data_IF_232557067136
#
_entry.id   IF_232557067136
#
_cell.length_a   1.000
_cell.length_b   1.000
_cell.length_c   1.000
_cell.angle_alpha   90.00
_cell.angle_beta   90.00
_cell.angle_gamma   90.00
#
_symmetry.space_group_name_H-M   'P 1'
#
loop_
_entity.id
_entity.type
_entity.pdbx_description
1 polymer ?
#
# COMPACT_ATOMS: atom_id res chain seq x y z
N UNK A 1 -2.66 16.94 -29.44
CA UNK A 1 -3.67 16.84 -28.09
C UNK A 1 -3.66 15.70 -27.88
N UNK A 2 -2.96 15.05 -26.85
CA UNK A 2 -3.05 13.88 -25.93
C UNK A 2 -2.24 13.72 -24.80
N UNK A 3 -1.51 14.55 -23.87
CA UNK A 3 -0.78 14.52 -23.07
C UNK A 3 -1.28 14.19 -21.80
N UNK A 4 -2.33 14.81 -21.25
CA UNK A 4 -3.20 14.74 -20.06
C UNK A 4 -3.34 12.83 -20.04
N UNK A 5 -3.67 12.21 -20.73
CA UNK A 5 -4.10 10.83 -20.44
C UNK A 5 -3.09 9.84 -20.50
N UNK A 6 -2.08 10.62 -20.93
CA UNK A 6 -0.53 9.57 -20.34
C UNK A 6 -0.42 9.57 -19.13
N UNK A 7 -0.48 11.22 -18.96
CA UNK A 7 -0.04 11.47 -17.12
C UNK A 7 -0.53 9.91 -16.54
N UNK A 8 -1.76 9.74 -16.33
CA UNK A 8 -3.17 8.70 -16.18
C UNK A 8 -2.66 7.63 -15.80
N UNK A 9 -1.93 6.84 -17.75
CA UNK A 9 -1.61 5.86 -17.91
C UNK A 9 -0.27 5.74 -17.39
N UNK A 10 0.91 6.59 -17.23
CA UNK A 10 1.97 6.72 -16.14
C UNK A 10 2.00 6.09 -14.91
N UNK A 11 1.07 6.86 -14.27
CA UNK A 11 0.31 6.90 -13.04
C UNK A 11 0.24 5.50 -12.77
N UNK A 12 -1.26 4.87 -13.42
CA UNK A 12 -1.10 3.22 -13.59
C UNK A 12 -0.32 2.42 -13.26
N UNK A 13 0.77 2.22 -14.54
CA UNK A 13 1.89 1.71 -14.41
C UNK A 13 3.04 1.95 -13.38
N UNK A 14 2.98 3.21 -12.74
CA UNK A 14 3.89 3.37 -11.86
C UNK A 14 3.21 2.51 -10.07
N UNK A 15 2.18 2.52 -10.24
CA UNK A 15 0.87 1.88 -9.46
C UNK A 15 1.48 0.62 -9.37
N UNK A 16 1.14 -0.33 -10.48
CA UNK A 16 1.30 -1.36 -10.89
C UNK A 16 2.78 -2.08 -10.12
N UNK A 17 3.89 -1.24 -10.60
CA UNK A 17 5.18 -0.98 -10.12
C UNK A 17 5.82 -1.26 -8.50
N UNK A 18 4.54 -0.89 -7.75
CA UNK A 18 4.77 -0.33 -6.37
C UNK A 18 5.52 0.68 -6.45
N UNK A 19 5.59 2.32 -7.15
CA UNK A 19 6.46 3.42 -6.75
C UNK A 19 5.10 4.36 -6.70
N UNK A 20 4.48 3.97 -5.61
CA UNK A 20 3.66 5.44 -4.88
C UNK A 20 3.91 7.07 -5.28
N UNK A 21 5.17 7.37 -4.75
CA UNK A 21 5.68 8.41 -5.23
C UNK A 21 5.83 9.20 -6.75
N UNK A 22 6.25 8.00 -7.77
CA UNK A 22 6.02 8.49 -9.09
C UNK A 22 4.69 8.61 -9.50
N UNK A 23 3.55 7.76 -9.13
CA UNK A 23 2.02 7.71 -9.36
C UNK A 23 1.54 8.94 -8.73
N UNK A 24 2.17 9.28 -7.53
CA UNK A 24 1.52 11.25 -7.29
C UNK A 24 2.17 11.82 -8.19
N UNK A 25 3.40 11.94 -8.83
CA UNK A 25 4.22 12.59 -9.41
C UNK A 25 3.59 12.82 -10.60
N UNK A 26 3.08 11.91 -11.61
CA UNK A 26 2.29 12.05 -12.70
C UNK A 26 0.53 12.17 -12.02
N UNK A 27 0.26 12.44 -11.75
CA UNK A 27 -0.94 13.01 -10.83
C UNK A 27 -1.34 14.39 -10.86
N UNK A 28 -0.18 14.65 -9.99
CA UNK A 28 0.33 16.02 -10.05
C UNK A 28 0.49 17.10 -11.35
N UNK A 29 0.95 16.36 -12.36
CA UNK A 29 1.40 17.13 -13.52
C UNK A 29 0.18 16.70 -14.27
N UNK A 30 -0.81 15.67 -14.30
CA UNK A 30 -1.81 15.73 -15.01
C UNK A 30 -3.03 17.05 -14.40
N UNK A 31 -2.80 16.87 -13.22
CA UNK A 31 -3.83 18.28 -12.86
C UNK A 31 -3.61 19.55 -13.25
N UNK A 32 -1.90 19.84 -13.19
CA UNK A 32 -1.15 21.35 -13.59
C UNK A 32 -1.74 21.08 -15.27
N UNK A 33 -2.28 20.33 -15.69
CA UNK A 33 -2.03 20.08 -17.41
C UNK A 33 -3.58 20.68 -17.70
N UNK A 34 -4.49 20.08 -16.70
CA UNK A 34 -6.19 20.37 -16.56
C UNK A 34 -6.50 22.13 -16.14
N UNK A 35 -5.58 22.57 -15.76
CA UNK A 35 -5.61 24.29 -15.32
C UNK A 35 -5.37 24.80 -16.42
N UNK A 36 -4.60 24.34 -17.55
CA UNK A 36 -4.35 25.06 -18.73
C UNK A 36 -4.97 24.98 -19.69
N UNK A 37 -5.21 23.55 -19.79
CA UNK A 37 -5.86 23.19 -21.29
C UNK A 37 -6.98 21.91 -20.98
N UNK A 38 -8.61 22.80 -20.82
CA UNK A 38 -9.60 22.25 -20.65
C UNK A 38 -9.89 21.00 -21.89
N UNK A 39 -10.09 20.00 -21.13
CA UNK A 39 -10.52 18.28 -21.61
C UNK A 39 -11.75 18.82 -22.56
N UNK A 40 -11.61 18.04 -23.97
CA UNK A 40 -12.79 17.87 -24.72
C UNK A 40 -13.16 16.41 -23.81
N UNK A 41 -14.95 16.29 -24.55
CA UNK A 41 -15.46 15.94 -23.74
C UNK A 41 -14.98 13.98 -24.14
N UNK A 42 -14.71 13.33 -25.24
CA UNK A 42 -14.10 12.39 -25.37
C UNK A 42 -12.55 11.82 -24.48
N UNK A 43 -11.80 13.00 -24.66
CA UNK A 43 -10.66 12.95 -23.64
C UNK A 43 -11.38 12.91 -22.06
N UNK A 44 -12.90 13.24 -21.45
CA UNK A 44 -12.89 13.55 -20.19
C UNK A 44 -13.19 12.00 -20.16
N UNK A 45 -14.02 11.45 -21.22
CA UNK A 45 -14.43 10.19 -20.96
C UNK A 45 -13.45 9.07 -20.73
N UNK A 46 -11.97 9.17 -21.36
CA UNK A 46 -10.78 8.10 -21.11
C UNK A 46 -10.00 8.82 -19.93
N UNK A 47 -10.46 9.90 -19.90
CA UNK A 47 -9.69 10.38 -18.62
C UNK A 47 -10.56 9.16 -17.11
N UNK A 48 -11.41 9.41 -16.98
CA UNK A 48 -12.64 9.16 -16.14
C UNK A 48 -12.38 7.58 -15.84
N UNK A 49 -12.30 6.74 -17.03
CA UNK A 49 -11.84 5.57 -17.17
C UNK A 49 -10.69 5.25 -16.39
N UNK A 50 -9.64 5.85 -16.71
CA UNK A 50 -8.16 5.75 -16.71
C UNK A 50 -8.37 5.87 -14.90
N UNK A 51 -8.87 7.10 -14.27
CA UNK A 51 -9.19 7.76 -12.84
C UNK A 51 -9.49 6.82 -11.98
N UNK A 52 -10.48 5.92 -12.39
CA UNK A 52 -11.28 4.59 -12.21
C UNK A 52 -10.78 3.50 -12.02
N UNK A 53 -9.84 2.99 -13.02
CA UNK A 53 -9.03 2.22 -12.89
C UNK A 53 -7.89 2.84 -11.76
N UNK A 54 -7.01 3.35 -12.07
CA UNK A 54 -6.05 3.73 -10.41
C UNK A 54 -6.80 3.68 -9.30
N UNK A 55 -8.30 4.04 -9.17
CA UNK A 55 -8.75 4.01 -8.15
C UNK A 55 -8.90 2.88 -7.12
N UNK A 56 -9.46 2.04 -8.05
CA UNK A 56 -9.61 0.37 -8.13
C UNK A 56 -8.40 -0.59 -7.78
N UNK A 57 -7.16 -0.38 -8.43
CA UNK A 57 -6.20 -0.64 -8.03
C UNK A 57 -5.32 -0.13 -6.54
N UNK A 58 -5.80 1.01 -6.59
CA UNK A 58 -5.17 1.90 -4.86
C UNK A 58 -6.02 1.05 -4.07
N UNK A 59 -7.23 0.66 -3.97
CA UNK A 59 -8.16 0.20 -2.86
C UNK A 59 -7.99 -0.97 -2.82
N UNK A 60 -7.52 -1.81 -3.62
CA UNK A 60 -7.08 -3.26 -3.28
C UNK A 60 -5.92 -3.33 -2.67
N UNK A 61 -4.47 -2.46 -3.41
CA UNK A 61 -3.29 -2.06 -2.85
C UNK A 61 -4.29 -2.18 -1.11
N UNK A 62 -4.44 -1.10 -0.61
CA UNK A 62 -4.91 -0.88 0.38
C UNK A 62 -5.44 -1.38 1.60
N UNK A 63 -6.47 -2.45 0.95
CA UNK A 63 -6.75 -3.67 1.82
C UNK A 63 -5.78 -5.28 2.03
N UNK A 64 -5.10 -5.11 0.74
CA UNK A 64 -3.82 -5.63 0.82
C UNK A 64 -2.94 -5.70 1.21
N UNK A 65 -2.17 -4.54 1.79
CA UNK A 65 -1.43 -3.87 2.67
C UNK A 65 -2.06 -4.46 4.33
N UNK A 66 -3.85 -3.95 4.54
CA UNK A 66 -4.10 -4.07 6.11
C UNK A 66 -4.31 -5.58 6.09
N UNK A 67 -4.44 -6.59 5.28
CA UNK A 67 -4.97 -8.05 5.32
C UNK A 67 -3.47 -8.74 5.81
N UNK A 68 -2.40 -7.99 5.54
CA UNK A 68 -0.88 -8.11 5.72
C UNK A 68 -0.54 -7.76 6.95
N UNK A 69 -0.92 -6.38 7.76
CA UNK A 69 -0.56 -6.08 8.97
C UNK A 69 -1.28 -6.93 9.85
N UNK A 70 -2.78 -7.60 9.71
CA UNK A 70 -3.46 -8.61 10.61
C UNK A 70 -2.89 -9.81 10.85
N UNK A 71 -2.27 -10.06 9.56
CA UNK A 71 -1.31 -11.52 9.41
C UNK A 71 -0.44 -11.71 10.05
N UNK A 72 0.67 -10.04 9.99
CA UNK A 72 1.66 -9.99 11.06
C UNK A 72 1.28 -10.15 12.66
N UNK A 73 -0.25 -9.33 12.98
CA UNK A 73 0.27 -9.04 14.24
C UNK A 73 -0.80 -10.20 14.83
N UNK A 74 -1.14 -11.47 13.80
CA UNK A 74 -1.34 -12.66 14.67
C UNK A 74 -0.32 -13.65 14.56
N UNK A 75 0.76 -13.27 13.85
CA UNK A 75 2.04 -14.02 13.95
C UNK A 75 2.56 -13.82 15.21
N UNK A 76 2.81 -12.54 15.65
CA UNK A 76 3.53 -12.08 16.34
C UNK A 76 2.66 -12.45 17.77
N UNK A 77 1.06 -12.06 17.87
CA UNK A 77 0.45 -12.85 19.01
C UNK A 77 0.96 -14.50 19.02
N UNK A 78 0.55 -15.45 18.02
CA UNK A 78 1.45 -16.70 18.26
C UNK A 78 2.98 -17.11 18.94
N UNK A 79 3.25 -15.96 18.15
CA UNK A 79 4.94 -16.32 19.09
C UNK A 79 5.62 -15.96 19.98
N UNK A 80 4.35 -14.98 20.94
CA UNK A 80 4.57 -14.53 22.25
C UNK A 80 4.02 -15.98 23.20
N UNK A 81 3.46 -16.77 22.40
CA UNK A 81 2.88 -17.91 23.19
C UNK A 81 3.10 -19.27 22.72
N UNK A 82 4.46 -19.51 21.63
CA UNK A 82 5.28 -20.33 21.42
C UNK A 82 6.35 -20.61 23.16
N UNK A 83 5.48 -21.47 23.45
CA UNK A 83 6.12 -21.80 24.51
C UNK A 83 7.58 -22.47 24.25
N UNK A 84 8.51 -22.43 24.76
CA UNK A 84 9.92 -23.03 24.29
C UNK A 84 9.74 -24.04 24.50
N UNK A 85 10.37 -25.26 24.10
CA UNK A 85 10.64 -26.47 24.66
C UNK A 85 12.33 -26.64 24.58
N UNK A 86 12.54 -27.21 25.88
CA UNK A 86 14.37 -27.35 25.77
C UNK A 86 14.79 -29.07 24.87
N UNK A 87 15.93 -29.22 24.76
CA UNK A 87 15.86 -30.23 24.40
C UNK A 87 15.72 -31.99 25.07
N UNK A 88 15.21 -31.49 26.25
CA UNK A 88 14.75 -32.76 27.18
C UNK A 88 13.15 -32.62 27.08
N UNK A 89 12.50 -31.88 26.78
CA UNK A 89 10.97 -32.11 26.40
C UNK A 89 10.55 -30.84 27.84
N UNK A 90 11.10 -30.44 27.89
CA UNK A 90 10.53 -29.28 29.35
C UNK A 90 10.00 -28.25 28.67
N UNK A 91 9.06 -27.73 28.98
CA UNK A 91 8.35 -26.09 28.76
C UNK A 91 9.09 -25.09 29.44
N UNK A 92 10.08 -24.71 28.69
CA UNK A 92 10.62 -23.28 28.53
C UNK A 92 9.64 -22.45 28.55
N UNK A 93 9.39 -21.09 29.32
CA UNK A 93 8.22 -20.05 29.12
C UNK A 93 9.43 -19.15 29.62
N UNK A 94 10.52 -18.55 28.61
CA UNK A 94 10.78 -17.93 27.79
C UNK A 94 10.08 -17.03 27.20
N UNK A 95 9.21 -15.69 28.27
CA UNK A 95 8.38 -14.56 27.76
C UNK A 95 9.10 -13.96 26.34
N UNK A 96 9.67 -14.28 24.97
CA UNK A 96 10.10 -13.89 23.94
C UNK A 96 9.34 -12.11 24.28
N UNK A 97 9.43 -11.12 25.18
CA UNK A 97 8.99 -9.78 25.13
C UNK A 97 10.41 -8.99 25.88
N UNK A 98 10.43 -7.68 25.67
CA UNK A 98 11.30 -6.76 25.76
C UNK A 98 11.03 -6.81 28.05
N UNK A 99 12.05 -6.82 28.37
CA UNK A 99 12.18 -6.88 29.58
C UNK A 99 11.56 -5.53 30.27
N UNK A 100 10.81 -5.75 30.57
CA UNK A 100 10.56 -4.08 31.55
C UNK A 100 11.23 -3.78 32.99
N UNK A 101 12.29 -3.22 32.32
CA UNK A 101 13.17 -2.70 33.37
C UNK A 101 12.30 -2.18 34.92
N UNK A 102 11.74 -2.74 35.72
CA UNK A 102 11.12 -1.57 36.82
C UNK A 102 12.25 -1.89 37.74
N UNK A 103 12.37 -0.47 38.12
CA UNK A 103 13.66 0.69 38.66
C UNK A 103 12.42 0.33 39.97
N UNK A 104 13.25 -0.05 41.24
CA UNK A 104 13.53 -0.30 42.46
C UNK A 104 11.98 -0.64 43.22
#
# INVERSE_FOLDING_TARGET
MNDATEYLKQARVALIAFEPDKAEEMLRKFEAELQNHPLTEDAATRCTAELSAIRDLAASAREGVFAAQRQFQEILKLSRHLDGYDKTGKKTTEQVGPRSTRKF
#
